data_IF_152591488772
#
_entry.id   IF_152591488772
#
_cell.length_a   1.000
_cell.length_b   1.000
_cell.length_c   1.000
_cell.angle_alpha   90.00
_cell.angle_beta   90.00
_cell.angle_gamma   90.00
#
_symmetry.space_group_name_H-M   'P 1'
#
loop_
_entity.id
_entity.type
_entity.pdbx_description
1 polymer ?
#
# COMPACT_ATOMS: atom_id res chain seq x y z
N UNK A 1 -13.33 12.87 3.92
CA UNK A 1 -12.27 13.62 4.88
C UNK A 1 -11.31 12.84 5.49
N UNK A 2 -11.42 12.16 5.92
CA UNK A 2 -10.43 10.88 6.10
C UNK A 2 -9.16 11.03 5.31
N UNK A 3 -9.81 10.61 4.02
CA UNK A 3 -8.71 9.53 3.45
C UNK A 3 -7.75 11.46 2.46
N UNK A 4 -8.37 12.14 2.97
CA UNK A 4 -7.14 13.74 2.76
C UNK A 4 -6.14 13.41 3.56
N UNK A 5 -6.26 12.69 5.14
CA UNK A 5 -4.71 12.90 5.61
C UNK A 5 -4.02 11.89 5.46
N UNK A 6 -4.61 10.55 4.75
CA UNK A 6 -4.16 9.28 4.13
C UNK A 6 -3.23 10.05 2.98
N UNK A 7 -3.83 10.72 2.07
CA UNK A 7 -3.53 10.89 0.49
C UNK A 7 -2.07 11.50 0.51
N UNK A 8 -1.56 12.31 1.69
CA UNK A 8 -0.07 12.68 1.74
C UNK A 8 0.58 11.48 1.93
N UNK A 9 0.37 10.81 2.72
CA UNK A 9 1.23 9.51 2.73
C UNK A 9 0.98 8.57 1.44
N UNK A 10 -0.09 8.44 1.21
CA UNK A 10 -0.13 7.79 -0.77
C UNK A 10 0.48 8.87 -1.79
N UNK A 11 0.45 9.75 -1.48
CA UNK A 11 1.16 10.69 -2.79
C UNK A 11 2.54 10.41 -2.74
N UNK A 12 3.16 10.52 -1.74
CA UNK A 12 4.17 10.21 -1.15
C UNK A 12 5.06 8.67 -2.04
N UNK A 13 4.37 7.72 -1.70
CA UNK A 13 4.38 6.24 -1.76
C UNK A 13 4.29 6.12 -3.12
N UNK A 14 3.28 6.97 -4.06
CA UNK A 14 2.97 7.25 -5.60
C UNK A 14 4.14 7.82 -6.19
N UNK A 15 4.73 9.08 -5.68
CA UNK A 15 6.05 9.40 -6.32
C UNK A 15 7.42 8.62 -6.12
N UNK A 16 7.69 7.80 -4.93
CA UNK A 16 8.66 6.55 -5.39
C UNK A 16 8.39 5.59 -5.67
N UNK A 17 6.50 4.94 -6.33
CA UNK A 17 6.42 4.21 -7.26
C UNK A 17 6.72 4.68 -8.78
N UNK A 18 6.74 5.66 -8.80
CA UNK A 18 6.88 6.33 -10.21
C UNK A 18 8.45 6.27 -10.51
N UNK A 19 9.55 6.75 -9.58
CA UNK A 19 10.47 6.97 -9.76
C UNK A 19 11.32 5.74 -9.79
N UNK A 20 10.87 4.62 -8.90
CA UNK A 20 11.57 3.13 -9.35
C UNK A 20 10.80 2.31 -10.49
N UNK A 21 9.48 2.77 -10.93
CA UNK A 21 9.59 2.20 -12.53
C UNK A 21 10.41 2.59 -13.24
N UNK A 22 10.69 4.16 -13.54
CA UNK A 22 11.61 4.34 -14.52
C UNK A 22 12.58 3.53 -14.52
N UNK A 23 13.77 3.71 -13.38
CA UNK A 23 14.25 2.75 -13.01
C UNK A 23 14.78 1.42 -13.33
N UNK A 24 13.75 0.60 -12.54
CA UNK A 24 13.29 -0.55 -12.62
C UNK A 24 13.34 -0.96 -14.71
N UNK A 25 12.53 0.14 -15.18
CA UNK A 25 12.53 -0.36 -16.90
C UNK A 25 13.82 -0.12 -17.55
N UNK A 26 14.61 1.01 -16.85
CA UNK A 26 15.45 1.15 -17.77
C UNK A 26 16.53 -0.01 -17.35
N UNK A 27 17.03 -0.37 -16.12
CA UNK A 27 17.70 -1.37 -15.88
C UNK A 27 17.58 -2.93 -16.68
N UNK A 28 16.09 -2.55 -16.38
CA UNK A 28 15.84 -3.96 -17.22
C UNK A 28 15.92 -4.20 -18.53
N UNK A 29 15.73 -3.32 -19.22
CA UNK A 29 15.64 -3.29 -20.78
C UNK A 29 17.61 -3.00 -20.98
N UNK A 30 18.49 -2.47 -20.06
CA UNK A 30 19.84 -2.95 -20.62
C UNK A 30 19.94 -4.38 -19.68
N UNK A 31 19.42 -5.10 -19.50
CA UNK A 31 19.80 -6.39 -19.03
C UNK A 31 20.46 -7.23 -17.38
N UNK A 32 20.21 -5.23 -16.63
CA UNK A 32 20.81 -5.32 -15.03
C UNK A 32 19.77 -5.78 -14.39
N UNK A 33 19.71 -7.38 -14.21
CA UNK A 33 18.67 -7.52 -12.90
C UNK A 33 19.38 -7.58 -11.75
N UNK A 34 20.74 -7.59 -11.45
CA UNK A 34 21.16 -6.96 -10.47
C UNK A 34 21.13 -5.93 -9.91
N UNK A 35 20.99 -4.69 -10.44
CA UNK A 35 20.63 -3.15 -10.30
C UNK A 35 19.20 -3.24 -10.31
N UNK A 36 17.75 -3.61 -10.94
CA UNK A 36 17.08 -4.00 -11.07
C UNK A 36 16.47 -4.51 -8.99
N UNK A 37 16.94 -5.26 -8.69
CA UNK A 37 17.02 -6.12 -7.12
C UNK A 37 17.21 -5.46 -6.36
N UNK A 38 18.41 -4.78 -6.34
CA UNK A 38 19.50 -3.85 -5.42
C UNK A 38 18.63 -2.31 -5.41
N UNK A 39 17.79 -1.40 -6.56
CA UNK A 39 16.69 -0.65 -6.62
C UNK A 39 15.57 -0.95 -5.85
N UNK A 40 14.87 -2.19 -6.28
CA UNK A 40 13.42 -2.35 -5.73
C UNK A 40 13.63 -2.45 -4.09
N UNK A 41 14.93 -3.32 -3.21
CA UNK A 41 14.90 -3.91 -2.09
C UNK A 41 15.30 -1.86 -1.56
N UNK A 42 16.37 -1.37 -1.82
CA UNK A 42 16.72 -0.29 -1.79
C UNK A 42 15.19 0.68 -1.45
N UNK A 43 14.35 0.71 -2.54
CA UNK A 43 12.63 1.39 -2.21
C UNK A 43 12.28 1.05 -1.60
N UNK A 44 12.35 -0.17 -1.11
CA UNK A 44 11.32 -1.01 -0.15
C UNK A 44 11.77 -0.63 1.27
N UNK A 45 12.97 -0.26 1.47
CA UNK A 45 13.66 -0.18 3.12
C UNK A 45 13.28 1.52 3.00
N UNK A 46 13.21 2.16 1.61
CA UNK A 46 12.88 3.56 2.38
C UNK A 46 11.41 3.96 2.56
N UNK A 47 10.40 2.98 1.56
CA UNK A 47 9.04 3.27 1.72
C UNK A 47 8.68 2.57 3.10
N UNK A 48 9.19 1.84 3.64
CA UNK A 48 8.75 0.63 4.43
C UNK A 48 8.87 1.37 5.80
N UNK A 49 10.02 2.42 6.30
CA UNK A 49 10.18 3.29 6.88
C UNK A 49 9.60 4.44 7.20
N UNK A 50 9.30 4.45 5.66
CA UNK A 50 7.70 5.76 5.90
C UNK A 50 6.58 5.81 6.42
N UNK A 51 6.07 4.31 5.54
CA UNK A 51 5.12 3.40 6.47
C UNK A 51 4.89 3.34 7.78
N UNK A 52 6.33 2.86 8.32
CA UNK A 52 6.02 3.01 9.72
C UNK A 52 6.18 4.00 10.42
N UNK A 53 6.47 5.02 10.22
CA UNK A 53 6.64 6.16 10.64
C UNK A 53 5.20 6.56 10.54
N UNK A 54 4.34 6.65 9.43
CA UNK A 54 2.95 7.23 9.15
C UNK A 54 1.94 6.22 10.16
N UNK A 55 2.16 5.20 9.95
CA UNK A 55 1.42 4.22 10.45
C UNK A 55 1.82 4.08 12.23
N UNK A 56 2.80 4.78 13.01
CA UNK A 56 2.89 5.10 14.27
C UNK A 56 2.52 6.55 14.40
N UNK A 57 2.27 7.04 13.52
CA UNK A 57 1.53 9.03 13.77
C UNK A 57 0.40 8.75 13.88
N UNK A 58 -0.09 7.55 13.21
CA UNK A 58 -1.50 7.69 12.94
C UNK A 58 -2.43 6.51 14.10
N UNK A 59 -1.49 6.00 14.74
CA UNK A 59 -2.08 5.11 15.38
C UNK A 59 -1.78 5.89 17.14
N UNK A 60 -0.29 6.48 17.10
CA UNK A 60 -0.32 7.07 18.65
C UNK A 60 -0.83 8.30 18.72
N UNK A 61 -1.01 9.31 17.37
CA UNK A 61 -1.39 10.86 17.96
C UNK A 61 -2.34 11.20 16.63
N UNK A 62 -3.76 10.04 16.71
CA UNK A 62 -5.14 10.16 16.03
C UNK A 62 -5.69 11.24 16.09
N UNK A 63 -5.96 11.82 17.46
CA UNK A 63 -6.41 13.05 17.83
C UNK A 63 -6.21 14.02 17.76
N UNK A 64 -4.91 14.50 17.89
CA UNK A 64 -4.23 15.91 17.36
C UNK A 64 -4.53 15.98 15.98
N UNK A 65 -4.00 15.14 15.40
CA UNK A 65 -4.08 15.03 13.74
C UNK A 65 -5.76 15.41 13.53
N UNK A 66 -6.40 14.43 13.63
CA UNK A 66 -8.49 14.53 13.53
C UNK A 66 -8.37 16.10 14.17
N UNK A 67 -8.57 16.77 15.48
CA UNK A 67 -8.32 18.61 15.71
C UNK A 67 -7.78 19.09 14.60
N UNK A 68 -6.97 18.91 13.80
CA UNK A 68 -6.76 19.83 12.65
C UNK A 68 -7.67 20.40 11.66
N UNK A 69 -8.63 18.53 11.25
CA UNK A 69 -9.32 18.46 10.39
C UNK A 69 -10.92 19.07 10.64
N UNK A 70 -11.03 18.42 12.24
CA UNK A 70 -12.57 18.91 12.38
C UNK A 70 -12.50 19.32 13.59
N UNK A 71 -13.63 19.98 14.22
CA UNK A 71 -14.05 20.87 14.83
C UNK A 71 -15.32 20.64 15.96
N UNK A 72 -15.78 19.67 15.17
CA UNK A 72 -17.09 18.20 16.04
C UNK A 72 -16.75 17.52 16.49
N UNK A 73 -17.10 17.56 17.36
CA UNK A 73 -16.47 15.76 18.81
C UNK A 73 -17.12 14.82 17.98
N UNK A 74 -17.85 14.53 17.49
CA UNK A 74 -18.45 13.33 17.04
C UNK A 74 -17.46 12.91 15.77
N UNK A 75 -17.32 13.70 14.82
CA UNK A 75 -16.51 13.34 13.52
C UNK A 75 -15.06 13.36 14.30
N UNK A 76 -14.31 14.26 14.92
CA UNK A 76 -13.21 14.01 15.60
C UNK A 76 -13.25 12.27 16.35
N UNK A 77 -13.81 12.04 16.89
CA UNK A 77 -14.04 10.29 17.79
C UNK A 77 -14.16 9.48 16.33
N UNK A 78 -14.80 9.75 15.17
CA UNK A 78 -15.11 9.03 14.36
C UNK A 78 -13.39 8.62 13.41
N UNK A 79 -13.59 10.04 13.14
CA UNK A 79 -11.94 10.69 12.39
C UNK A 79 -10.60 9.90 13.05
N UNK A 80 -10.94 9.63 14.74
CA UNK A 80 -9.46 9.14 15.51
C UNK A 80 -9.77 7.71 15.56
N UNK A 81 -10.70 6.64 14.79
CA UNK A 81 -11.22 5.30 14.85
C UNK A 81 -10.55 5.00 13.59
N UNK A 82 -10.81 5.68 12.71
CA UNK A 82 -10.34 5.72 11.09
C UNK A 82 -9.22 5.69 11.38
N UNK A 83 -8.32 6.41 11.74
CA UNK A 83 -7.02 6.85 11.43
C UNK A 83 -6.16 5.76 11.97
N UNK A 84 -6.57 5.04 13.20
CA UNK A 84 -6.12 3.86 13.79
C UNK A 84 -6.23 2.66 12.86
N UNK A 85 -7.57 2.34 12.86
CA UNK A 85 -7.68 1.40 11.88
C UNK A 85 -6.83 1.38 10.32
N UNK A 86 -7.11 2.36 9.77
CA UNK A 86 -6.41 2.52 8.48
C UNK A 86 -5.09 3.00 8.56
N UNK A 87 -4.44 3.20 9.52
CA UNK A 87 -3.17 3.10 10.45
C UNK A 87 -2.15 2.03 10.24
N UNK A 88 -3.10 1.22 10.73
CA UNK A 88 -2.62 -0.65 10.93
C UNK A 88 -2.32 -0.87 9.31
N UNK A 89 -2.46 -0.26 8.01
CA UNK A 89 -2.55 -0.82 6.71
C UNK A 89 -1.74 0.20 6.10
N UNK A 90 -1.49 0.87 6.92
CA UNK A 90 -0.43 2.28 5.93
C UNK A 90 0.13 1.91 5.63
N UNK A 91 1.60 0.99 6.35
CA UNK A 91 3.04 0.66 5.63
C UNK A 91 2.77 -0.80 4.37
N UNK A 92 1.64 -1.14 4.75
CA UNK A 92 1.55 -2.53 3.87
C UNK A 92 0.89 -1.66 2.11
N UNK A 93 0.17 -0.65 2.20
CA UNK A 93 -0.09 0.19 1.21
C UNK A 93 0.98 1.06 0.82
N UNK A 94 2.17 1.52 1.31
CA UNK A 94 2.43 2.09 0.95
C UNK A 94 3.99 1.21 -0.15
N UNK A 95 4.09 -0.21 0.46
CA UNK A 95 5.07 -0.99 -0.05
C UNK A 95 4.17 -1.63 -1.26
N UNK A 96 2.59 -2.05 -1.01
CA UNK A 96 1.94 -2.28 -2.80
C UNK A 96 2.23 -1.72 -3.74
N UNK A 97 2.49 -0.20 -2.91
CA UNK A 97 2.08 1.10 -4.39
C UNK A 97 3.45 0.96 -4.97
N UNK A 98 4.51 0.90 -4.31
CA UNK A 98 5.69 1.07 -4.66
C UNK A 98 6.09 -0.34 -5.25
N UNK A 99 5.32 -1.21 -5.27
CA UNK A 99 5.95 -2.89 -5.60
C UNK A 99 5.10 -2.78 -7.51
N UNK A 100 3.77 -2.23 -7.29
CA UNK A 100 3.34 -2.11 -8.21
C UNK A 100 3.93 -0.93 -9.35
N UNK A 101 4.88 -0.09 -8.43
CA UNK A 101 5.74 0.62 -9.63
C UNK A 101 6.62 0.01 -10.16
N UNK A 102 7.10 -1.12 -9.35
CA UNK A 102 8.09 -1.88 -10.17
C UNK A 102 8.03 -2.53 -10.85
N UNK A 103 6.81 -3.60 -10.94
CA UNK A 103 6.30 -4.60 -11.69
C UNK A 103 5.75 -4.26 -13.23
N UNK A 104 5.26 -2.98 -12.90
CA UNK A 104 4.99 -2.22 -13.96
C UNK A 104 6.19 -1.88 -14.75
N UNK A 105 7.39 -1.29 -14.01
CA UNK A 105 8.81 -1.73 -14.85
C UNK A 105 9.11 -2.16 -15.67
N UNK A 106 8.80 -3.77 -14.76
CA UNK A 106 9.21 -4.90 -15.38
C UNK A 106 8.23 -5.46 -16.64
N UNK A 107 7.38 -4.31 -17.16
CA UNK A 107 6.46 -4.58 -18.01
C UNK A 107 5.45 -5.87 -17.84
N UNK A 108 5.42 -5.85 -16.58
CA UNK A 108 4.19 -6.50 -15.92
C UNK A 108 2.38 -6.24 -15.20
N UNK A 109 2.44 -4.99 -15.69
CA UNK A 109 1.42 -4.31 -15.61
C UNK A 109 -0.03 -4.98 -15.60
N UNK A 110 -0.31 -6.06 -15.93
CA UNK A 110 -1.45 -6.92 -16.34
C UNK A 110 -1.36 -7.71 -14.71
N UNK A 111 -0.84 -8.37 -14.56
CA UNK A 111 -0.30 -8.90 -13.46
C UNK A 111 -0.66 -7.98 -11.98
N UNK A 112 -0.46 -7.03 -12.08
CA UNK A 112 -1.28 -5.68 -11.27
C UNK A 112 -2.28 -5.54 -10.95
N UNK A 113 -3.04 -4.98 -12.05
CA UNK A 113 -4.63 -4.82 -12.58
C UNK A 113 -5.28 -6.22 -12.15
N UNK A 114 -4.80 -7.82 -12.84
CA UNK A 114 -6.07 -8.86 -11.89
C UNK A 114 -5.75 -8.61 -10.52
N UNK A 115 -4.52 -8.49 -9.66
CA UNK A 115 -4.41 -8.93 -8.50
C UNK A 115 -5.46 -7.28 -8.35
N UNK A 116 -5.34 -6.67 -8.29
CA UNK A 116 -6.18 -5.38 -7.56
C UNK A 116 -7.47 -5.52 -8.22
N UNK A 117 -7.66 -5.70 -9.10
CA UNK A 117 -9.35 -6.14 -9.43
C UNK A 117 -9.91 -6.82 -8.43
N UNK A 118 -8.86 -8.07 -8.30
CA UNK A 118 -9.65 -9.75 -7.67
C UNK A 118 -9.91 -9.07 -5.76
N UNK A 119 -8.85 -8.20 -5.68
CA UNK A 119 -8.52 -7.78 -4.18
C UNK A 119 -9.90 -6.63 -3.72
N UNK A 120 -9.93 -5.99 -4.73
CA UNK A 120 -10.71 -4.82 -4.84
C UNK A 120 -12.20 -4.82 -4.76
N UNK A 121 -12.31 -6.24 -5.88
CA UNK A 121 -13.87 -6.55 -5.89
C UNK A 121 -14.35 -7.12 -4.42
N UNK A 122 -12.82 -7.76 -4.22
CA UNK A 122 -13.31 -8.56 -2.71
C UNK A 122 -13.80 -8.09 -1.74
N UNK A 123 -13.12 -6.79 -1.73
CA UNK A 123 -13.15 -5.78 -0.36
C UNK A 123 -14.88 -5.50 -0.17
N UNK A 124 -15.74 -5.19 -1.21
CA UNK A 124 -16.99 -5.08 -1.56
C UNK A 124 -17.71 -6.03 -0.60
N UNK A 125 -17.57 -7.29 -0.94
CA UNK A 125 -18.47 -8.49 0.16
C UNK A 125 -17.95 -8.73 1.54
N UNK A 126 -16.84 -8.06 1.52
CA UNK A 126 -16.25 -8.26 3.15
C UNK A 126 -16.77 -6.94 3.76
N UNK A 127 -16.18 -5.73 2.93
CA UNK A 127 -17.24 -4.42 3.69
C UNK A 127 -18.63 -4.95 4.27
N UNK A 128 -19.62 -5.14 3.42
CA UNK A 128 -21.03 -5.65 3.78
C UNK A 128 -20.93 -6.55 5.01
N UNK A 129 -20.20 -7.70 5.34
CA UNK A 129 -20.35 -8.45 6.02
C UNK A 129 -19.98 -7.55 7.34
N UNK A 130 -19.06 -7.52 7.01
CA UNK A 130 -18.41 -6.81 8.54
C UNK A 130 -18.85 -5.41 9.08
N UNK A 131 -19.53 -4.99 8.00
CA UNK A 131 -20.34 -3.95 8.56
C UNK A 131 -21.76 -4.12 8.71
N UNK A 132 -22.28 -5.31 8.30
CA UNK A 132 -23.36 -5.65 9.04
C UNK A 132 -23.13 -6.42 10.51
N UNK A 133 -21.94 -6.43 10.94
CA UNK A 133 -21.85 -7.24 12.35
C UNK A 133 -21.70 -6.16 13.32
N UNK A 134 -21.56 -5.93 14.71
CA UNK A 134 -21.58 -5.60 15.83
C UNK A 134 -20.49 -4.05 15.28
N UNK A 135 -19.62 -4.37 14.76
CA UNK A 135 -18.70 -3.75 14.78
C UNK A 135 -19.32 -2.22 13.36
N UNK A 136 -20.47 -2.07 12.97
CA UNK A 136 -20.32 -1.03 11.80
C UNK A 136 -19.75 -0.50 10.61
N UNK A 137 -19.65 0.66 11.03
CA UNK A 137 -18.89 1.55 10.22
C UNK A 137 -17.09 1.13 10.50
N UNK A 138 -17.04 0.72 11.75
CA UNK A 138 -15.78 -0.07 12.21
C UNK A 138 -15.11 -1.26 11.43
N UNK A 139 -16.05 -2.22 10.93
CA UNK A 139 -15.81 -2.94 10.28
C UNK A 139 -15.38 -2.86 8.74
N UNK A 140 -16.16 -1.99 7.99
CA UNK A 140 -16.07 -1.29 7.10
C UNK A 140 -14.13 -1.49 6.52
N UNK A 141 -13.60 -0.66 7.56
CA UNK A 141 -12.35 0.22 7.95
C UNK A 141 -11.73 -1.14 7.88
N UNK A 142 -12.18 -2.12 8.74
CA UNK A 142 -11.45 -3.17 9.00
C UNK A 142 -11.38 -4.40 7.43
N UNK A 143 -12.09 -3.79 6.64
CA UNK A 143 -12.25 -5.05 5.26
C UNK A 143 -11.34 -4.25 4.62
N UNK A 144 -10.95 -2.49 4.43
CA UNK A 144 -10.22 -1.83 3.86
C UNK A 144 -8.75 -2.68 4.22
N UNK A 145 -8.69 -2.11 5.51
CA UNK A 145 -6.78 -2.94 6.44
C UNK A 145 -6.57 -4.14 5.72
N UNK A 146 -7.55 -5.08 5.68
CA UNK A 146 -7.25 -6.70 6.27
C UNK A 146 -6.77 -6.48 4.61
N UNK A 147 -7.54 -6.34 3.82
CA UNK A 147 -7.42 -6.58 2.38
C UNK A 147 -6.26 -5.70 1.86
N UNK A 148 -5.83 -4.43 2.54
CA UNK A 148 -4.85 -3.54 2.25
C UNK A 148 -3.38 -4.49 2.61
N UNK A 149 -3.42 -5.04 3.69
CA UNK A 149 -2.05 -5.70 4.29
C UNK A 149 -2.46 -6.89 3.16
N UNK A 150 -3.01 -8.03 3.19
CA UNK A 150 -2.67 -8.94 2.62
C UNK A 150 -2.31 -9.03 0.90
N UNK A 151 -2.91 -7.84 0.34
CA UNK A 151 -2.39 -7.25 -1.07
C UNK A 151 -0.95 -7.24 -1.12
N UNK A 152 -0.84 -6.17 -0.13
CA UNK A 152 0.86 -5.54 0.22
C UNK A 152 1.81 -6.72 -0.13
N UNK A 153 1.20 -7.59 1.10
CA UNK A 153 2.11 -8.75 1.39
C UNK A 153 2.37 -9.46 -0.32
N UNK A 154 1.32 -9.79 -0.88
CA UNK A 154 1.48 -10.70 -2.06
C UNK A 154 2.06 -10.51 -3.12
N UNK A 155 1.45 -8.98 -3.11
CA UNK A 155 2.95 -8.19 -4.49
C UNK A 155 4.59 -8.31 -4.14
N UNK A 156 4.17 -8.41 -3.10
CA UNK A 156 5.94 -8.59 -2.50
C UNK A 156 6.17 -9.79 -2.89
N UNK A 157 5.62 -10.45 -2.96
CA UNK A 157 5.86 -12.38 -3.44
C UNK A 157 5.80 -12.54 -4.73
N UNK A 158 4.78 -11.75 -5.63
CA UNK A 158 4.67 -11.93 -6.74
C UNK A 158 6.16 -11.01 -7.65
N UNK A 159 6.49 -10.26 -6.85
CA UNK A 159 7.63 -9.29 -7.21
C UNK A 159 9.24 -10.62 -7.13
N UNK A 160 9.14 -11.30 -5.80
CA UNK A 160 9.99 -12.35 -6.05
C UNK A 160 9.97 -13.05 -6.74
N UNK A 161 8.75 -13.74 -6.99
CA UNK A 161 8.70 -14.72 -7.98
C UNK A 161 9.45 -14.55 -9.63
N UNK A 162 8.59 -12.85 -9.73
CA UNK A 162 8.47 -12.99 -11.42
C UNK A 162 10.13 -13.03 -11.54
N UNK A 163 10.99 -11.79 -10.83
CA UNK A 163 12.29 -11.55 -10.70
C UNK A 163 13.00 -13.23 -10.81
N UNK A 164 12.43 -13.98 -10.05
CA UNK A 164 13.11 -15.71 -9.82
C UNK A 164 13.45 -16.07 -11.01
N UNK A 165 12.07 -16.18 -11.38
CA UNK A 165 11.89 -16.96 -12.76
C UNK A 165 12.63 -16.95 -14.22
N UNK A 166 13.00 -15.61 -13.86
CA UNK A 166 13.79 -14.73 -15.21
C UNK A 166 15.27 -15.40 -15.05
N UNK A 167 15.69 -15.26 -13.95
CA UNK A 167 17.03 -16.20 -13.45
C UNK A 167 17.69 -17.42 -14.19
N UNK A 168 16.25 -17.80 -14.85
CA UNK A 168 16.22 -19.62 -14.98
C UNK A 168 16.43 -19.29 -16.82
N UNK A 169 16.21 -18.72 -17.15
CA UNK A 169 15.78 -18.07 -18.69
C UNK A 169 17.28 -17.44 -19.62
N UNK A 170 17.91 -17.41 -19.09
CA UNK A 170 19.04 -16.52 -19.00
C UNK A 170 20.13 -16.91 -18.48
N UNK A 171 20.26 -18.28 -18.15
CA UNK A 171 21.35 -19.06 -17.88
C UNK A 171 21.11 -20.61 -18.51
#
# INVERSE_FOLDING_TARGET
MGGQIESISWNTADGFATALNAFIAQNYGAGEMGRVKKGYRASQWTVGIWGIFITLLFVCVPRPIANIFFHEPKAIATAVDYLIIVGFSEAFLCIETTTVGALSGLGRTHLCSVISIIFTSARIPLAIILGGTSLGLNGIWWALSSTSIVKGVLFVIVFQWVTRTKKQVAA
#
